data_IF_963416476497
#
_entry.id   IF_963416476497
#
_cell.length_a   1.000
_cell.length_b   1.000
_cell.length_c   1.000
_cell.angle_alpha   90.00
_cell.angle_beta   90.00
_cell.angle_gamma   90.00
#
_symmetry.space_group_name_H-M   'P 1'
#
loop_
_entity.id
_entity.type
_entity.pdbx_description
1 polymer ?
#
# COMPACT_ATOMS: atom_id res chain seq x y z
N UNK A 1 -4.04 -3.74 3.94
CA UNK A 1 -2.84 -4.75 3.54
C UNK A 1 -3.28 -6.30 3.79
N UNK A 2 -4.45 -7.10 4.32
CA UNK A 2 -4.55 -8.46 4.20
C UNK A 2 -5.04 -9.27 2.93
N UNK A 3 -5.86 -8.14 2.25
CA UNK A 3 -6.29 -8.60 1.08
C UNK A 3 -5.41 -8.19 -0.43
N UNK A 4 -4.03 -7.57 0.17
CA UNK A 4 -3.00 -7.67 -0.96
C UNK A 4 -2.20 -8.74 -1.04
N UNK A 5 -2.07 -9.52 0.16
CA UNK A 5 -1.33 -10.08 0.12
C UNK A 5 -1.86 -11.75 -0.09
N UNK A 6 -2.99 -11.97 -0.66
CA UNK A 6 -3.12 -12.97 -0.80
C UNK A 6 -3.55 -12.93 -2.22
N UNK A 7 -3.21 -11.54 -3.36
CA UNK A 7 -2.84 -11.48 -4.49
C UNK A 7 -1.71 -11.87 -4.86
N UNK A 8 -0.68 -12.05 -4.01
CA UNK A 8 0.72 -12.08 -4.45
C UNK A 8 1.64 -11.17 -4.80
N UNK A 9 1.40 -9.80 -4.29
CA UNK A 9 1.95 -8.57 -4.07
C UNK A 9 3.49 -8.53 -3.81
N UNK A 10 4.15 -8.23 -4.71
CA UNK A 10 5.87 -8.30 -4.49
C UNK A 10 6.24 -7.10 -2.94
N UNK A 11 5.33 -5.99 -3.08
CA UNK A 11 5.76 -4.96 -2.76
C UNK A 11 4.70 -3.99 -1.70
N UNK A 12 4.82 -2.93 -1.27
CA UNK A 12 3.64 -2.17 -0.70
C UNK A 12 4.32 -0.83 -0.95
N UNK A 13 4.01 -0.34 -1.91
CA UNK A 13 4.92 1.15 -1.92
C UNK A 13 4.31 1.87 -1.09
N UNK A 14 4.59 2.94 -0.45
CA UNK A 14 3.70 3.58 0.30
C UNK A 14 4.08 4.83 -0.08
N UNK A 15 2.87 6.19 -0.33
CA UNK A 15 3.00 7.50 -0.72
C UNK A 15 2.35 7.88 0.18
N UNK A 16 2.35 10.02 -0.07
CA UNK A 16 1.95 10.89 0.22
C UNK A 16 1.37 11.61 -0.87
N UNK A 17 0.26 11.92 -0.53
CA UNK A 17 -1.13 12.58 -1.71
C UNK A 17 -0.94 13.35 -1.19
N UNK A 18 -1.66 14.62 -2.19
CA UNK A 18 -2.33 16.19 -1.63
C UNK A 18 -2.96 15.63 -0.42
N UNK A 19 -3.94 15.00 -0.59
CA UNK A 19 -5.21 14.49 0.02
C UNK A 19 -5.10 13.75 1.64
N UNK A 20 -3.86 13.45 1.68
CA UNK A 20 -3.25 12.81 2.81
C UNK A 20 -3.45 13.60 4.23
N UNK A 21 -4.18 12.84 5.13
CA UNK A 21 -4.03 13.73 6.78
C UNK A 21 -2.80 13.50 7.42
N UNK A 22 -2.33 12.05 7.29
CA UNK A 22 -0.98 11.81 7.77
C UNK A 22 0.16 11.77 6.44
N UNK A 23 0.94 12.49 6.81
CA UNK A 23 1.82 13.00 5.80
C UNK A 23 3.11 12.61 6.72
N UNK A 24 3.43 11.88 7.57
CA UNK A 24 4.29 11.33 8.14
C UNK A 24 4.14 9.78 8.93
N UNK A 25 5.26 9.07 8.72
CA UNK A 25 5.14 7.72 9.23
C UNK A 25 5.82 7.54 10.30
N UNK A 26 5.70 7.26 11.52
CA UNK A 26 6.30 7.03 12.67
C UNK A 26 7.25 5.54 12.37
N UNK A 27 8.68 5.78 12.68
CA UNK A 27 9.44 4.85 12.90
C UNK A 27 8.35 3.16 13.37
N UNK A 28 7.82 3.48 14.64
CA UNK A 28 6.79 2.17 15.00
C UNK A 28 5.69 1.89 14.46
N UNK A 29 5.32 3.12 13.82
CA UNK A 29 4.35 2.76 12.93
C UNK A 29 4.62 1.49 11.30
N UNK A 30 5.68 1.89 10.84
CA UNK A 30 6.38 1.45 9.96
C UNK A 30 6.73 -0.17 10.20
N UNK A 31 7.64 -0.40 11.52
CA UNK A 31 7.51 -1.53 12.10
C UNK A 31 6.52 -2.40 12.06
N UNK A 32 5.31 -2.05 12.93
CA UNK A 32 3.55 -2.48 12.96
C UNK A 32 3.17 -2.82 11.67
N UNK A 33 3.16 -2.41 10.68
CA UNK A 33 2.89 -2.56 9.32
C UNK A 33 3.75 -3.82 8.82
N UNK A 34 5.13 -3.84 9.08
CA UNK A 34 6.15 -4.88 8.60
C UNK A 34 5.75 -6.02 9.25
N UNK A 35 5.17 -6.04 10.40
CA UNK A 35 4.61 -7.34 11.36
C UNK A 35 3.48 -7.82 10.68
N UNK A 36 2.73 -6.90 10.14
CA UNK A 36 1.18 -7.32 9.84
C UNK A 36 1.18 -8.18 8.40
N UNK A 37 2.55 -7.72 7.27
CA UNK A 37 2.67 -7.84 6.38
C UNK A 37 3.18 -9.61 6.12
N UNK A 38 4.31 -9.61 7.67
CA UNK A 38 4.65 -10.98 7.57
C UNK A 38 3.72 -12.10 7.93
N UNK A 39 3.10 -11.51 8.71
CA UNK A 39 1.95 -12.65 9.66
C UNK A 39 1.07 -12.96 8.60
N UNK A 40 0.56 -12.30 7.37
CA UNK A 40 -0.30 -12.37 6.32
C UNK A 40 0.39 -13.35 5.53
N UNK A 41 1.77 -12.65 5.50
CA UNK A 41 2.40 -14.09 4.39
C UNK A 41 2.71 -15.14 4.77
N UNK A 42 3.19 -15.54 6.05
CA UNK A 42 2.86 -16.89 6.99
C UNK A 42 1.44 -17.18 6.48
N UNK A 43 0.33 -16.77 7.04
CA UNK A 43 -1.19 -16.98 7.32
C UNK A 43 -1.60 -17.55 5.50
N UNK A 44 -0.71 -17.29 4.50
CA UNK A 44 -1.46 -16.99 3.14
C UNK A 44 -0.46 -17.88 2.59
N UNK A 45 0.52 -18.93 2.90
CA UNK A 45 1.62 -20.15 3.05
C UNK A 45 1.82 -19.83 1.37
N UNK A 46 2.46 -18.22 0.93
CA UNK A 46 3.35 -17.72 -0.06
C UNK A 46 4.36 -17.35 0.76
N UNK A 47 5.74 -17.97 0.47
CA UNK A 47 7.08 -17.67 1.25
C UNK A 47 7.72 -16.44 0.63
N UNK A 48 6.68 -15.26 0.46
CA UNK A 48 7.28 -14.23 -0.28
C UNK A 48 6.66 -13.22 0.71
N UNK A 49 7.44 -12.22 1.74
CA UNK A 49 6.92 -11.43 2.76
C UNK A 49 6.94 -9.84 1.63
N UNK A 50 6.24 -9.41 1.07
CA UNK A 50 6.25 -8.24 0.61
C UNK A 50 6.71 -7.22 1.59
N UNK A 51 8.17 -6.09 0.65
CA UNK A 51 8.53 -5.33 1.18
C UNK A 51 7.72 -4.17 1.45
N UNK A 52 8.20 -3.42 2.89
CA UNK A 52 7.67 -1.93 3.13
C UNK A 52 8.48 -0.82 3.36
N UNK A 53 8.60 0.41 2.36
CA UNK A 53 9.63 1.10 3.16
C UNK A 53 8.40 2.31 3.38
N UNK A 54 9.40 3.21 3.98
CA UNK A 54 9.15 4.89 4.73
C UNK A 54 7.95 5.40 3.29
N UNK A 55 7.13 6.03 3.18
CA UNK A 55 6.17 6.73 2.25
C UNK A 55 6.93 7.61 1.58
N UNK A 56 6.95 7.77 0.22
CA UNK A 56 7.36 8.82 -1.07
C UNK A 56 6.26 9.39 -1.39
N UNK A 57 7.17 10.58 -2.27
CA UNK A 57 5.73 11.18 -2.95
C UNK A 57 4.79 10.29 -3.46
N UNK A 58 3.77 10.74 -4.15
CA UNK A 58 2.84 10.15 -5.09
C UNK A 58 3.93 10.47 -6.28
N UNK A 59 4.25 11.06 -7.20
CA UNK A 59 4.86 11.28 -7.97
C UNK A 59 6.13 10.29 -8.24
N UNK A 60 6.76 9.86 -6.99
CA UNK A 60 8.08 8.74 -7.18
C UNK A 60 7.48 7.69 -7.22
N UNK A 61 6.00 7.19 -6.95
CA UNK A 61 5.36 5.80 -7.02
C UNK A 61 5.16 5.49 -8.38
N UNK A 62 4.56 6.61 -9.43
CA UNK A 62 4.33 6.53 -10.63
C UNK A 62 5.11 5.73 -11.79
N UNK A 63 5.07 5.00 -12.36
CA UNK A 63 5.87 4.12 -13.68
C UNK A 63 5.41 4.99 -15.01
N UNK A 64 5.58 5.66 -15.66
CA UNK A 64 5.48 5.92 -17.73
C UNK A 64 4.89 4.48 -17.86
N UNK A 65 5.95 3.55 -17.71
CA UNK A 65 4.44 2.29 -18.03
C UNK A 65 3.98 0.95 -17.12
N UNK A 66 3.80 1.94 -16.00
CA UNK A 66 2.94 1.31 -15.25
C UNK A 66 1.40 1.16 -15.42
N UNK A 67 0.43 -0.27 -15.45
CA UNK A 67 -0.93 -0.04 -15.20
C UNK A 67 -1.68 0.53 -13.57
N UNK A 68 -2.14 1.47 -13.93
CA UNK A 68 -2.60 2.04 -12.83
C UNK A 68 -4.30 1.41 -12.43
N UNK A 69 -4.70 0.17 -11.62
CA UNK A 69 -5.96 -0.19 -11.34
C UNK A 69 -6.51 0.67 -10.09
N UNK A 70 -7.62 1.26 -10.35
CA UNK A 70 -8.30 2.09 -9.12
C UNK A 70 -9.79 1.74 -9.15
N UNK A 71 -10.50 1.43 -8.05
CA UNK A 71 -12.04 1.67 -7.98
C UNK A 71 -12.58 3.45 -8.27
N UNK A 72 -13.67 3.15 -9.13
CA UNK A 72 -14.11 4.42 -8.98
C UNK A 72 -15.41 4.53 -8.09
N UNK A 73 -15.32 5.30 -6.99
CA UNK A 73 -16.58 5.28 -6.26
C UNK A 73 -17.72 5.97 -7.16
N UNK A 74 -18.84 5.40 -7.57
CA UNK A 74 -19.80 6.16 -8.09
C UNK A 74 -19.98 7.04 -7.69
N UNK A 75 -19.71 8.73 -8.55
CA UNK A 75 -20.13 10.06 -7.77
C UNK A 75 -21.62 10.04 -7.49
N UNK A 76 -22.34 10.04 -6.36
CA UNK A 76 -23.51 10.88 -5.82
C UNK A 76 -23.68 12.10 -7.07
N UNK A 77 -24.61 12.26 -7.72
CA UNK A 77 -25.04 13.66 -8.53
C UNK A 77 -25.11 14.46 -7.37
N UNK A 78 -24.60 16.17 -7.33
CA UNK A 78 -25.32 16.93 -6.54
C UNK A 78 -26.61 16.95 -7.58
N UNK A 79 -27.92 16.81 -6.71
CA UNK A 79 -28.85 17.41 -6.76
C UNK A 79 -29.32 19.03 -6.08
#
# INVERSE_FOLDING_TARGET
MQQGTELGVAAFRLFVSERCVVRQLSPGRLDRLKAIARESAEQSERGVVPEIDPPVSFESVLDPGGVLLFERAQGGEPG
#
